data_IF_924415676534
#
_entry.id   IF_924415676534
#
_cell.length_a   1.000
_cell.length_b   1.000
_cell.length_c   1.000
_cell.angle_alpha   90.00
_cell.angle_beta   90.00
_cell.angle_gamma   90.00
#
_symmetry.space_group_name_H-M   'P 1'
#
loop_
_entity.id
_entity.type
_entity.pdbx_description
1 polymer ?
#
# COMPACT_ATOMS: atom_id res chain seq x y z
N UNK A 1 4.83 -24.13 -11.93
CA UNK A 1 6.66 -24.19 -11.77
C UNK A 1 6.35 -23.69 -10.09
N UNK A 2 6.13 -22.83 -9.54
CA UNK A 2 6.41 -22.96 -8.40
C UNK A 2 6.05 -23.62 -7.44
N UNK A 3 4.68 -23.83 -7.02
CA UNK A 3 4.37 -25.37 -6.11
C UNK A 3 4.99 -26.14 -6.75
N UNK A 4 5.09 -27.10 -7.40
CA UNK A 4 6.21 -28.29 -7.54
C UNK A 4 7.61 -28.07 -6.54
N UNK A 5 8.17 -26.90 -6.98
CA UNK A 5 9.59 -26.73 -6.46
C UNK A 5 9.80 -26.59 -5.01
N UNK A 6 8.27 -25.90 -4.19
CA UNK A 6 8.38 -25.87 -2.73
C UNK A 6 7.73 -26.58 -1.85
N UNK A 7 6.87 -27.45 -2.69
CA UNK A 7 6.34 -28.70 -1.79
C UNK A 7 7.18 -29.69 -0.82
N UNK A 8 7.06 -29.88 0.34
CA UNK A 8 7.97 -30.25 1.28
C UNK A 8 8.34 -29.38 1.58
N UNK A 9 8.69 -27.94 1.96
CA UNK A 9 9.37 -26.92 2.68
C UNK A 9 9.13 -27.13 3.96
N UNK A 10 9.93 -26.76 4.66
CA UNK A 10 9.90 -26.22 6.04
C UNK A 10 9.20 -25.00 5.84
N UNK A 11 7.45 -24.07 6.58
CA UNK A 11 7.42 -23.50 6.73
C UNK A 11 8.13 -22.02 7.19
N UNK A 12 8.85 -22.19 8.20
CA UNK A 12 10.04 -21.24 8.52
C UNK A 12 10.83 -21.05 7.51
N UNK A 13 11.76 -21.81 6.78
CA UNK A 13 11.96 -21.61 5.62
C UNK A 13 12.23 -20.85 4.52
N UNK A 14 11.13 -19.72 5.09
CA UNK A 14 10.93 -18.35 4.17
C UNK A 14 12.03 -18.08 3.27
N UNK A 15 13.30 -17.63 3.91
CA UNK A 15 14.34 -16.97 2.61
C UNK A 15 14.54 -17.77 1.75
N UNK A 16 14.98 -19.24 2.31
CA UNK A 16 14.89 -20.26 1.26
C UNK A 16 14.06 -20.59 -0.23
N UNK A 17 12.65 -20.54 0.63
CA UNK A 17 11.67 -20.95 -0.33
C UNK A 17 11.56 -19.39 -1.55
N UNK A 18 11.94 -18.34 -0.98
CA UNK A 18 12.20 -17.38 -2.15
C UNK A 18 13.47 -17.52 -3.02
N UNK A 19 14.64 -18.27 -2.69
CA UNK A 19 15.61 -18.49 -3.30
C UNK A 19 14.98 -19.64 -4.38
N UNK A 20 14.53 -20.69 -3.89
CA UNK A 20 13.58 -21.42 -4.35
C UNK A 20 12.72 -21.14 -5.93
N UNK A 21 11.79 -19.97 -5.43
CA UNK A 21 10.89 -19.47 -6.06
C UNK A 21 11.28 -18.49 -7.09
N UNK A 22 12.47 -18.03 -6.80
CA UNK A 22 13.22 -17.03 -7.58
C UNK A 22 14.16 -18.13 -8.84
N UNK A 23 14.91 -19.25 -8.54
CA UNK A 23 15.34 -19.84 -9.28
C UNK A 23 14.01 -20.60 -10.11
N UNK A 24 12.81 -20.88 -9.69
CA UNK A 24 11.80 -21.68 -10.53
C UNK A 24 11.31 -20.66 -11.75
N UNK A 25 11.39 -19.15 -11.39
CA UNK A 25 10.48 -18.47 -12.51
C UNK A 25 11.10 -16.81 -12.14
N UNK A 26 11.27 -16.45 -13.28
CA UNK A 26 11.61 -14.86 -13.13
C UNK A 26 10.80 -13.89 -12.94
N UNK A 27 10.88 -13.08 -11.73
CA UNK A 27 9.65 -12.12 -11.71
C UNK A 27 8.10 -11.97 -11.17
N UNK A 28 7.29 -12.26 -11.93
CA UNK A 28 5.84 -13.31 -11.14
C UNK A 28 6.09 -12.47 -9.72
N UNK A 29 6.06 -11.96 -9.19
CA UNK A 29 5.76 -11.51 -7.92
C UNK A 29 4.41 -11.42 -7.11
N UNK A 30 3.22 -11.74 -7.69
CA UNK A 30 2.31 -11.59 -7.20
C UNK A 30 1.98 -13.10 -6.94
N UNK A 31 2.49 -14.39 -8.12
CA UNK A 31 2.43 -15.37 -7.51
C UNK A 31 3.64 -15.81 -6.28
N UNK A 32 4.55 -15.50 -6.56
CA UNK A 32 5.72 -15.40 -5.30
C UNK A 32 4.92 -14.86 -3.94
N UNK A 33 4.09 -14.02 -3.65
CA UNK A 33 3.69 -13.39 -3.12
C UNK A 33 2.21 -14.22 -1.99
N UNK A 34 1.88 -15.05 -2.99
CA UNK A 34 0.68 -16.03 -2.39
C UNK A 34 1.26 -16.93 -1.63
N UNK A 35 2.45 -17.44 -2.79
CA UNK A 35 3.32 -18.54 -1.36
C UNK A 35 3.87 -17.65 -0.46
N UNK A 36 4.46 -16.72 -0.58
CA UNK A 36 5.11 -16.16 0.79
C UNK A 36 3.92 -15.67 2.12
N UNK A 37 2.99 -14.92 1.88
CA UNK A 37 2.05 -15.12 2.47
C UNK A 37 1.50 -16.09 2.99
N UNK A 38 0.79 -17.21 2.22
CA UNK A 38 0.77 -18.44 3.04
C UNK A 38 1.40 -19.08 4.01
N UNK A 39 3.08 -19.14 3.71
CA UNK A 39 4.27 -19.86 4.54
C UNK A 39 4.38 -18.69 5.76
N UNK A 40 4.28 -17.64 5.75
CA UNK A 40 3.91 -16.87 6.98
C UNK A 40 2.56 -17.00 7.88
N UNK A 41 1.35 -17.17 7.08
CA UNK A 41 0.06 -17.32 7.78
C UNK A 41 0.05 -18.78 8.91
N UNK A 42 1.18 -19.99 7.81
CA UNK A 42 1.22 -21.35 8.45
C UNK A 42 2.21 -20.99 9.45
N UNK A 43 3.49 -20.57 9.55
CA UNK A 43 4.73 -20.64 10.34
C UNK A 43 3.82 -19.93 11.77
N UNK A 44 2.61 -18.47 11.64
CA UNK A 44 2.54 -17.85 12.55
C UNK A 44 1.16 -19.14 13.20
N UNK A 45 0.70 -19.39 12.83
CA UNK A 45 -0.42 -20.63 13.16
C UNK A 45 0.43 -21.69 14.67
N UNK A 46 1.21 -22.78 13.35
CA UNK A 46 1.96 -23.57 14.25
C UNK A 46 2.66 -23.14 15.53
N UNK A 47 2.98 -21.27 15.26
CA UNK A 47 4.04 -20.77 16.74
C UNK A 47 2.59 -20.35 17.96
N UNK A 48 1.48 -20.54 17.12
CA UNK A 48 -0.18 -19.90 18.06
C UNK A 48 0.02 -18.47 18.15
N UNK A 49 0.55 -17.68 17.36
CA UNK A 49 0.16 -16.42 17.44
C UNK A 49 0.19 -15.63 16.20
N UNK A 50 -0.78 -14.26 16.53
CA UNK A 50 -0.71 -13.10 14.93
C UNK A 50 0.52 -12.90 14.34
N UNK A 51 0.13 -12.67 13.03
CA UNK A 51 1.65 -12.93 11.81
C UNK A 51 2.26 -11.64 12.20
N UNK A 52 1.10 -10.67 12.74
CA UNK A 52 2.18 -9.44 13.22
C UNK A 52 3.26 -9.77 14.38
N UNK A 53 3.21 -10.65 15.58
CA UNK A 53 4.21 -11.07 16.39
C UNK A 53 5.43 -11.66 15.10
N UNK A 54 5.22 -12.55 14.42
CA UNK A 54 5.84 -13.21 13.92
C UNK A 54 6.83 -11.86 12.97
N UNK A 55 6.37 -10.85 12.44
CA UNK A 55 6.83 -10.04 12.00
C UNK A 55 7.66 -8.82 12.88
N UNK A 56 7.73 -8.91 14.15
CA UNK A 56 8.17 -7.49 15.26
C UNK A 56 7.58 -7.79 16.26
N UNK A 57 6.23 -7.84 16.10
CA UNK A 57 5.50 -7.23 17.58
C UNK A 57 4.72 -6.04 16.89
N UNK A 58 3.79 -5.84 17.56
CA UNK A 58 3.03 -4.21 17.34
C UNK A 58 3.95 -3.02 17.58
N UNK A 59 3.77 -2.39 16.61
CA UNK A 59 4.76 -0.54 16.94
C UNK A 59 3.77 0.42 17.01
N UNK A 60 2.04 0.14 16.69
CA UNK A 60 0.93 0.38 16.77
C UNK A 60 -0.59 -0.38 16.91
N UNK A 61 -1.72 -0.19 17.84
CA UNK A 61 -2.55 -0.88 18.16
C UNK A 61 -3.26 -0.76 16.81
N UNK A 62 -4.03 0.44 16.04
CA UNK A 62 -4.55 0.57 14.60
C UNK A 62 -3.78 0.80 13.58
N UNK A 63 -3.82 0.74 13.01
CA UNK A 63 -3.78 1.26 11.22
C UNK A 63 -4.68 2.34 10.38
N UNK A 64 -4.23 3.61 10.68
CA UNK A 64 -4.91 4.66 9.66
C UNK A 64 -5.29 4.06 8.32
N UNK A 65 -6.76 4.48 7.77
CA UNK A 65 -6.94 3.69 6.71
C UNK A 65 -7.35 5.15 5.22
N UNK A 66 -7.35 5.33 4.37
CA UNK A 66 -7.75 6.23 3.18
C UNK A 66 -9.00 6.00 2.67
N UNK A 67 -9.47 6.40 1.84
CA UNK A 67 -10.39 6.85 1.18
C UNK A 67 -10.09 7.12 -0.23
N UNK A 68 -10.49 6.65 -1.29
CA UNK A 68 -9.78 6.83 -2.78
C UNK A 68 -11.34 8.00 -3.55
N UNK A 69 -10.67 8.80 -4.42
CA UNK A 69 -11.28 9.74 -5.08
C UNK A 69 -11.11 8.95 -6.12
N UNK A 70 -11.55 8.36 -7.27
CA UNK A 70 -11.07 8.22 -9.08
C UNK A 70 -11.69 9.85 -9.78
N UNK A 71 -11.59 9.63 -10.91
CA UNK A 71 -11.48 10.89 -11.75
C UNK A 71 -12.54 10.84 -12.20
N UNK A 72 -12.94 11.93 -11.88
CA UNK A 72 -14.25 12.14 -11.98
C UNK A 72 -14.79 13.63 -12.08
N UNK A 73 -15.66 14.88 -12.20
CA UNK A 73 -16.21 15.60 -12.28
C UNK A 73 -15.82 16.44 -10.77
N UNK A 74 -15.92 17.66 -10.74
CA UNK A 74 -15.45 18.40 -9.17
C UNK A 74 -17.52 18.07 -8.50
N UNK A 75 -18.16 18.26 -9.11
CA UNK A 75 -19.37 17.71 -7.90
C UNK A 75 -19.36 16.32 -7.20
N UNK A 76 -18.94 15.85 -8.19
CA UNK A 76 -19.15 14.11 -7.46
C UNK A 76 -18.01 13.81 -6.92
N UNK A 77 -17.03 14.58 -6.70
CA UNK A 77 -15.74 14.75 -6.06
C UNK A 77 -15.63 15.39 -4.28
N UNK A 78 -16.48 16.41 -4.88
CA UNK A 78 -16.90 16.97 -3.44
C UNK A 78 -17.60 16.29 -2.81
N UNK A 79 -19.33 15.67 -3.22
CA UNK A 79 -19.70 14.93 -2.98
C UNK A 79 -19.21 13.68 -2.18
N UNK A 80 -18.92 13.13 -2.61
CA UNK A 80 -17.39 11.97 -2.26
C UNK A 80 -16.82 12.06 -1.27
N UNK A 81 -16.41 13.50 -1.12
CA UNK A 81 -14.93 13.90 -0.51
C UNK A 81 -15.83 13.97 1.22
N UNK A 82 -16.93 14.71 0.97
CA UNK A 82 -17.70 15.18 2.01
C UNK A 82 -18.05 13.85 2.86
N UNK A 83 -19.18 12.95 1.64
CA UNK A 83 -19.54 11.97 2.70
C UNK A 83 -17.96 10.80 3.34
N UNK A 84 -16.97 10.78 3.07
CA UNK A 84 -15.88 10.34 3.64
C UNK A 84 -15.60 11.15 4.95
N UNK A 85 -15.50 12.00 4.89
CA UNK A 85 -15.60 12.48 6.30
C UNK A 85 -16.49 12.84 6.99
N UNK A 86 -17.64 12.57 6.72
CA UNK A 86 -18.97 12.70 7.56
C UNK A 86 -18.71 10.88 8.50
N UNK A 87 -18.51 9.86 7.70
CA UNK A 87 -17.77 8.84 8.34
C UNK A 87 -16.80 8.69 8.85
N UNK A 88 -15.75 9.94 9.30
CA UNK A 88 -14.84 9.93 10.51
C UNK A 88 -13.45 9.53 9.18
N UNK A 89 -13.32 9.02 7.98
CA UNK A 89 -11.79 9.30 6.80
C UNK A 89 -11.62 10.87 6.95
N UNK A 90 -10.96 11.05 7.51
CA UNK A 90 -9.53 12.21 7.45
C UNK A 90 -8.81 12.66 6.62
N UNK A 91 -8.48 11.16 5.56
CA UNK A 91 -7.64 10.92 4.50
C UNK A 91 -8.16 10.42 3.81
N UNK A 92 -7.74 11.72 2.44
CA UNK A 92 -8.38 11.33 0.54
C UNK A 92 -7.17 11.42 -0.36
N UNK A 93 -7.06 9.84 -0.73
CA UNK A 93 -6.60 9.88 -1.99
C UNK A 93 -6.98 10.46 -3.16
N UNK A 94 -6.65 11.26 -3.93
CA UNK A 94 -7.41 11.71 -5.34
C UNK A 94 -6.95 10.79 -6.64
N UNK A 95 -6.94 10.64 -7.13
CA UNK A 95 -6.53 9.86 -8.83
C UNK A 95 -6.59 10.96 -9.34
N UNK A 96 -5.44 11.34 -10.09
CA UNK A 96 -4.88 12.56 -11.42
C UNK A 96 -4.89 11.77 -12.42
N UNK A 97 -4.86 12.25 -13.63
CA UNK A 97 -4.50 12.40 -14.79
C UNK A 97 -5.26 12.28 -15.92
N UNK A 98 -4.26 12.21 -17.41
CA UNK A 98 -4.97 13.17 -18.23
C UNK A 98 -4.61 15.05 -18.21
N UNK A 99 -5.87 15.51 -18.01
CA UNK A 99 -6.45 16.93 -18.17
C UNK A 99 -5.33 17.27 -16.95
N UNK A 100 -4.77 18.28 -16.87
CA UNK A 100 -4.21 18.93 -16.01
C UNK A 100 -4.83 19.71 -15.26
N UNK A 101 -5.68 21.02 -15.87
CA UNK A 101 -6.26 21.82 -15.28
C UNK A 101 -7.47 21.38 -14.43
N UNK A 102 -8.32 20.27 -15.60
CA UNK A 102 -9.21 19.27 -14.55
C UNK A 102 -9.19 19.11 -13.34
N UNK A 103 -7.70 18.52 -13.07
CA UNK A 103 -7.25 17.83 -12.16
C UNK A 103 -6.70 18.63 -11.03
N UNK A 104 -6.63 20.04 -11.28
CA UNK A 104 -6.14 21.23 -10.70
C UNK A 104 -7.75 21.81 -9.35
N UNK A 105 -8.38 22.43 -10.72
CA UNK A 105 -9.60 22.35 -10.77
C UNK A 105 -10.51 21.55 -9.23
N UNK A 106 -10.48 20.08 -9.86
CA UNK A 106 -10.82 19.01 -8.88
C UNK A 106 -10.51 18.99 -7.48
N UNK A 107 -8.75 19.01 -7.49
CA UNK A 107 -8.53 19.20 -6.37
C UNK A 107 -8.54 20.35 -5.16
N UNK A 108 -8.64 21.61 -6.27
CA UNK A 108 -9.18 22.81 -5.11
C UNK A 108 -10.25 22.53 -4.97
N UNK A 109 -11.50 22.39 -5.58
CA UNK A 109 -13.16 22.00 -4.98
C UNK A 109 -12.47 21.07 -3.71
N UNK A 110 -12.56 19.93 -4.11
CA UNK A 110 -12.35 19.12 -3.06
C UNK A 110 -12.01 19.63 -1.73
N UNK A 111 -10.21 20.53 -1.73
CA UNK A 111 -9.99 21.33 -0.67
C UNK A 111 -11.07 21.95 -0.11
N UNK A 112 -11.35 22.72 -0.54
CA UNK A 112 -12.14 23.88 -0.09
C UNK A 112 -13.49 22.83 0.64
N UNK A 113 -13.85 22.08 0.15
CA UNK A 113 -14.99 21.34 0.51
C UNK A 113 -14.48 20.47 1.66
N UNK A 114 -13.55 19.78 2.26
CA UNK A 114 -13.09 19.23 3.01
C UNK A 114 -12.35 19.91 4.38
N UNK A 115 -12.09 21.59 3.98
CA UNK A 115 -11.39 22.02 4.99
C UNK A 115 -9.80 21.74 4.95
N UNK A 116 -9.17 22.19 6.14
CA UNK A 116 -7.71 21.68 6.12
C UNK A 116 -7.40 20.55 7.01
N UNK A 117 -8.06 19.89 7.80
CA UNK A 117 -8.34 19.42 8.76
C UNK A 117 -7.63 17.82 7.83
N UNK A 118 -8.98 17.93 6.77
CA UNK A 118 -8.40 16.63 6.12
C UNK A 118 -7.08 16.23 5.16
N UNK A 119 -6.45 15.27 4.85
CA UNK A 119 -5.78 15.22 4.73
C UNK A 119 -5.59 14.89 3.29
N UNK A 120 -5.00 15.76 2.39
CA UNK A 120 -5.13 15.12 0.60
C UNK A 120 -3.81 14.14 0.30
N UNK A 121 -3.93 13.61 -0.39
CA UNK A 121 -2.74 12.62 -0.96
C UNK A 121 -3.17 12.80 -2.45
N UNK A 122 -2.15 12.93 -3.32
CA UNK A 122 -2.63 13.36 -4.89
C UNK A 122 -1.72 11.47 -5.44
N UNK A 123 -2.42 10.92 -6.10
CA UNK A 123 -1.82 9.70 -7.07
C UNK A 123 -1.97 9.77 -8.57
N UNK A 124 -0.91 10.18 -9.30
CA UNK A 124 -1.11 10.20 -10.90
C UNK A 124 -1.04 8.99 -11.48
N UNK A 125 -0.41 7.55 -10.82
CA UNK A 125 0.05 6.64 -11.47
C UNK A 125 0.70 6.38 -12.70
N UNK A 126 1.53 7.48 -12.90
CA UNK A 126 2.82 7.57 -13.39
C UNK A 126 2.35 8.19 -14.89
N UNK A 127 1.28 8.81 -14.74
CA UNK A 127 0.80 9.54 -15.78
C UNK A 127 0.77 10.56 -15.97
N UNK A 128 1.62 11.38 -15.67
CA UNK A 128 2.10 13.05 -16.25
C UNK A 128 3.62 12.85 -16.77
N UNK A 129 4.03 13.44 -17.83
CA UNK A 129 5.61 14.09 -18.01
C UNK A 129 5.86 15.18 -17.20
N UNK A 130 7.29 15.54 -16.76
CA UNK A 130 7.77 16.49 -16.47
C UNK A 130 7.28 17.66 -16.32
N UNK A 131 6.60 18.53 -17.32
CA UNK A 131 6.11 19.95 -17.75
C UNK A 131 4.32 19.27 -16.77
N UNK A 132 3.63 18.65 -17.35
CA UNK A 132 2.39 18.53 -16.59
C UNK A 132 2.57 18.05 -14.98
N UNK A 133 3.51 17.38 -14.40
CA UNK A 133 3.94 17.65 -13.26
C UNK A 133 3.95 18.67 -12.53
N UNK A 134 5.11 19.39 -13.10
CA UNK A 134 5.15 21.13 -12.91
C UNK A 134 3.95 22.03 -12.52
N UNK A 135 3.15 21.63 -13.64
CA UNK A 135 2.03 22.46 -14.04
C UNK A 135 1.09 22.18 -12.76
N UNK A 136 0.82 20.70 -12.91
CA UNK A 136 -0.33 20.41 -11.84
C UNK A 136 0.33 20.96 -10.11
N UNK A 137 1.38 20.75 -9.62
CA UNK A 137 1.98 21.20 -8.43
C UNK A 137 1.95 22.16 -8.19
N UNK A 138 2.46 23.35 -8.85
CA UNK A 138 2.24 25.12 -9.06
C UNK A 138 0.50 24.65 -8.55
N UNK A 139 -0.34 24.21 -9.82
CA UNK A 139 -1.81 24.77 -9.75
C UNK A 139 -2.41 24.31 -8.08
N UNK A 140 -1.51 23.23 -7.34
CA UNK A 140 -2.35 22.78 -6.28
C UNK A 140 -1.85 23.21 -4.88
N UNK A 141 -0.44 23.94 -5.03
CA UNK A 141 0.34 24.11 -4.12
C UNK A 141 0.23 24.64 -2.72
N UNK A 142 -1.14 25.30 -2.71
CA UNK A 142 -1.52 25.87 -1.66
C UNK A 142 -2.79 24.85 -1.18
N UNK A 143 -2.98 23.76 -1.24
CA UNK A 143 -3.96 22.81 -1.19
C UNK A 143 -3.36 22.04 -0.13
N UNK A 144 -2.21 21.91 0.59
CA UNK A 144 -1.34 21.22 1.48
C UNK A 144 -1.61 20.07 1.68
N UNK A 145 -0.91 19.65 0.16
CA UNK A 145 -0.96 18.17 0.00
C UNK A 145 -0.01 17.17 0.70
N UNK A 146 -0.70 16.19 1.30
CA UNK A 146 0.43 15.71 2.08
C UNK A 146 1.37 14.12 1.51
N UNK A 147 1.26 14.26 0.43
CA UNK A 147 2.02 13.28 -0.73
C UNK A 147 1.55 13.22 -1.88
N UNK A 148 2.68 13.55 -2.81
CA UNK A 148 2.52 13.25 -4.92
C UNK A 148 3.05 12.24 -4.86
N UNK A 149 1.98 10.95 -4.95
CA UNK A 149 2.33 9.61 -5.32
C UNK A 149 2.57 9.22 -6.88
N UNK A 150 3.41 8.81 -6.91
CA UNK A 150 4.03 8.53 -8.54
C UNK A 150 3.64 9.33 -9.17
N UNK A 151 3.81 10.65 -9.47
CA UNK A 151 3.78 11.89 -10.68
C UNK A 151 3.96 11.78 -11.81
N UNK A 152 5.65 10.84 -11.96
CA UNK A 152 6.18 10.69 -13.10
C UNK A 152 6.64 9.17 -13.60
N UNK A 153 6.92 8.79 -15.04
CA UNK A 153 7.02 7.13 -14.81
C UNK A 153 7.82 6.86 -14.53
N UNK A 154 8.10 4.96 -13.97
CA UNK A 154 8.82 5.05 -12.79
C UNK A 154 10.62 4.56 -13.40
N UNK A 155 11.05 4.70 -14.63
CA UNK A 155 12.64 4.82 -15.02
C UNK A 155 12.95 6.27 -14.76
N UNK A 156 12.08 7.71 -15.16
CA UNK A 156 12.16 8.65 -14.73
C UNK A 156 12.83 9.35 -13.13
N UNK A 157 14.26 8.44 -12.97
CA UNK A 157 14.84 9.65 -11.50
C UNK A 157 15.07 10.83 -11.30
N UNK A 158 15.82 11.36 -12.75
CA UNK A 158 16.22 12.42 -12.75
C UNK A 158 15.17 13.21 -12.50
N UNK A 159 13.94 13.01 -13.63
CA UNK A 159 13.15 14.36 -13.46
C UNK A 159 12.52 14.04 -12.08
N UNK A 160 12.13 12.74 -11.45
CA UNK A 160 11.22 13.18 -9.88
C UNK A 160 12.44 13.67 -9.27
N UNK A 161 13.77 13.53 -9.03
CA UNK A 161 14.64 14.10 -8.13
C UNK A 161 14.31 15.68 -8.57
N UNK A 162 14.70 16.40 -9.80
CA UNK A 162 14.27 17.26 -10.15
C UNK A 162 12.74 17.92 -9.63
N UNK A 163 11.96 17.68 -9.67
CA UNK A 163 10.33 17.86 -9.37
C UNK A 163 10.24 17.78 -7.67
N UNK A 164 11.20 17.12 -7.21
CA UNK A 164 11.16 17.15 -5.94
C UNK A 164 11.84 18.56 -5.37
N UNK A 165 13.27 18.45 -5.97
CA UNK A 165 14.35 19.52 -5.24
C UNK A 165 13.48 21.02 -5.72
N UNK A 166 13.22 20.91 -7.02
CA UNK A 166 12.53 22.22 -7.77
C UNK A 166 11.22 22.74 -6.51
N UNK A 167 10.44 21.94 -6.20
CA UNK A 167 9.13 22.43 -5.43
C UNK A 167 8.95 21.87 -4.34
N UNK A 168 10.14 21.50 -3.82
CA UNK A 168 10.07 21.24 -2.10
C UNK A 168 9.18 20.43 -1.80
N UNK A 169 8.24 19.36 -3.01
CA UNK A 169 7.10 18.75 -2.11
C UNK A 169 7.40 17.58 -1.77
N UNK A 170 6.74 17.09 -1.00
CA UNK A 170 6.75 15.29 -0.49
C UNK A 170 6.46 14.34 -1.47
N UNK A 171 7.64 13.76 -1.86
CA UNK A 171 7.29 12.68 -3.01
C UNK A 171 7.24 10.94 -2.71
N UNK A 172 5.71 10.52 -2.57
CA UNK A 172 5.80 9.18 -1.78
C UNK A 172 6.17 8.42 -3.85
N UNK A 173 6.56 7.41 -3.77
CA UNK A 173 6.78 6.12 -5.09
C UNK A 173 6.24 5.23 -4.94
N UNK A 174 5.28 4.48 -6.06
CA UNK A 174 4.57 2.97 -5.66
C UNK A 174 5.23 2.40 -7.05
N UNK A 175 5.36 2.90 -8.26
CA UNK A 175 5.16 1.83 -9.15
C UNK A 175 6.68 1.37 -9.68
N UNK A 176 7.39 3.22 -8.92
CA UNK A 176 9.06 2.76 -8.98
C UNK A 176 10.17 1.91 -8.31
N UNK A 177 8.96 1.40 -6.80
CA UNK A 177 9.85 0.48 -5.75
C UNK A 177 9.07 -0.38 -5.77
N UNK A 178 9.30 -1.63 -5.94
CA UNK A 178 8.68 -3.29 -6.59
C UNK A 178 9.88 -4.16 -5.39
N UNK A 179 11.38 -3.63 -5.76
CA UNK A 179 12.75 -4.72 -4.69
C UNK A 179 12.92 -3.89 -4.42
N UNK A 180 14.39 -4.35 -3.52
CA UNK A 180 14.67 -3.79 -2.68
C UNK A 180 15.86 -3.11 -3.20
N UNK A 181 16.73 -3.40 -4.35
CA UNK A 181 17.61 -2.92 -5.46
C UNK A 181 16.95 -1.49 -5.87
N UNK A 182 15.20 -1.94 -6.41
CA UNK A 182 15.31 -0.18 -6.53
C UNK A 182 14.99 0.59 -5.43
N UNK A 183 14.25 0.07 -3.69
CA UNK A 183 14.13 0.78 -3.02
C UNK A 183 16.31 1.52 -2.56
N UNK A 184 16.81 0.87 -2.48
CA UNK A 184 18.44 1.72 -2.54
C UNK A 184 18.38 2.77 -3.51
N UNK A 185 18.20 2.35 -5.39
CA UNK A 185 18.59 3.20 -6.24
C UNK A 185 17.48 4.68 -5.95
N UNK A 186 16.31 4.35 -5.51
CA UNK A 186 15.34 5.68 -5.04
C UNK A 186 15.65 6.71 -3.81
N UNK A 187 16.06 5.95 -3.06
CA UNK A 187 16.61 6.25 -1.74
C UNK A 187 17.62 6.75 -1.64
N UNK A 188 18.76 6.38 -2.27
CA UNK A 188 20.08 7.25 -2.90
C UNK A 188 20.00 8.32 -3.50
N UNK A 189 18.98 8.48 -4.32
CA UNK A 189 19.05 9.53 -5.53
C UNK A 189 18.56 10.80 -4.77
N UNK A 190 17.30 10.50 -3.35
CA UNK A 190 17.02 11.14 -2.89
C UNK A 190 15.66 11.92 -3.82
N UNK A 191 15.11 10.80 -4.43
CA UNK A 191 13.99 11.54 -5.13
C UNK A 191 12.43 11.25 -4.63
N UNK A 192 12.39 11.16 -3.34
CA UNK A 192 11.47 10.65 -2.73
C UNK A 192 11.53 10.50 -1.29
N UNK A 193 10.37 10.63 -0.40
CA UNK A 193 10.29 11.32 1.11
C UNK A 193 9.71 9.83 1.92
N UNK A 194 9.12 9.34 0.45
CA UNK A 194 8.21 7.52 1.31
C UNK A 194 8.21 6.84 -0.04
N UNK A 195 8.20 5.31 0.31
CA UNK A 195 7.26 4.12 -0.50
C UNK A 195 5.61 4.06 -0.60
N UNK A 196 5.37 3.39 -1.29
CA UNK A 196 4.49 2.41 -1.51
C UNK A 196 4.49 0.76 -1.40
N UNK A 197 4.16 0.60 -0.33
CA UNK A 197 4.54 -0.95 -0.49
C UNK A 197 3.47 -1.74 -0.52
N UNK A 198 2.75 -2.59 -1.50
CA UNK A 198 2.26 -3.56 -2.24
C UNK A 198 2.79 -5.02 -2.01
N UNK A 199 2.32 -5.58 -1.26
CA UNK A 199 2.45 -7.61 -1.34
C UNK A 199 2.58 -8.14 -2.64
N UNK A 200 1.59 -7.69 -3.06
CA UNK A 200 1.98 -8.44 -4.83
C UNK A 200 3.09 -7.81 -5.69
N UNK A 201 3.14 -6.85 -6.02
CA UNK A 201 3.77 -5.93 -6.13
C UNK A 201 5.45 -6.35 -5.95
N UNK A 202 6.21 -6.68 -4.56
CA UNK A 202 7.10 -6.70 -4.40
C UNK A 202 7.42 -8.61 -4.15
N UNK A 203 6.32 -9.67 -4.24
CA UNK A 203 6.57 -10.72 -3.80
C UNK A 203 6.82 -11.16 -2.27
N UNK A 204 5.61 -10.52 -1.52
CA UNK A 204 5.03 -10.67 -0.03
C UNK A 204 5.89 -10.00 0.93
N UNK A 205 5.75 -10.75 2.12
CA UNK A 205 5.92 -10.11 3.64
C UNK A 205 7.40 -10.32 3.59
N UNK A 206 8.23 -11.23 3.47
CA UNK A 206 9.75 -11.16 3.02
C UNK A 206 10.39 -9.98 2.61
N UNK A 207 10.10 -9.72 1.02
CA UNK A 207 10.78 -8.65 0.08
C UNK A 207 10.33 -7.15 0.88
N UNK A 208 8.89 -7.36 1.76
CA UNK A 208 8.21 -6.01 1.72
C UNK A 208 9.27 -5.30 2.99
N UNK A 209 9.43 -6.59 4.34
CA UNK A 209 10.56 -6.10 5.39
C UNK A 209 12.00 -5.47 4.79
N UNK A 210 12.38 -6.22 3.43
CA UNK A 210 13.50 -5.19 3.29
C UNK A 210 13.44 -4.11 2.48
N UNK A 211 12.81 -3.95 1.79
CA UNK A 211 12.03 -2.62 1.07
C UNK A 211 11.76 -1.75 2.61
N UNK A 212 11.13 -1.91 3.51
CA UNK A 212 10.85 -0.99 4.80
C UNK A 212 11.62 -0.63 5.41
N UNK A 213 13.17 -1.84 5.88
CA UNK A 213 14.33 -1.80 6.49
C UNK A 213 15.32 -0.56 5.77
N UNK A 214 14.90 -0.60 4.56
CA UNK A 214 15.58 0.34 3.71
C UNK A 214 15.78 1.63 3.81
N UNK A 215 14.20 1.64 3.84
CA UNK A 215 13.20 3.53 3.93
C UNK A 215 13.76 3.48 5.03
N UNK A 216 13.74 2.81 6.64
CA UNK A 216 13.67 3.31 7.67
C UNK A 216 15.41 4.10 7.81
N UNK A 217 16.23 2.66 7.41
CA UNK A 217 17.78 3.25 7.07
C UNK A 217 17.78 4.85 6.50
N UNK A 218 17.29 5.15 5.92
CA UNK A 218 17.52 6.47 5.21
C UNK A 218 16.20 7.38 5.59
N UNK A 219 15.60 7.20 6.98
CA UNK A 219 14.96 8.41 7.36
C UNK A 219 13.41 8.47 6.65
N UNK A 220 13.00 8.06 5.59
CA UNK A 220 12.19 7.79 4.82
C UNK A 220 10.81 6.83 5.41
N UNK A 221 9.58 7.22 5.04
CA UNK A 221 8.33 7.10 5.68
C UNK A 221 7.96 5.87 4.70
N UNK A 222 6.79 4.64 4.92
CA UNK A 222 6.02 3.80 4.16
C UNK A 222 5.03 4.02 4.51
N UNK A 223 4.23 3.49 3.44
CA UNK A 223 2.58 3.42 2.97
C UNK A 223 2.44 1.91 2.80
N UNK A 224 1.68 1.38 3.63
CA UNK A 224 1.64 -0.21 2.93
C UNK A 224 -0.24 -0.21 2.14
N UNK A 225 0.04 -1.01 0.98
CA UNK A 225 -1.39 -0.53 0.20
C UNK A 225 -1.85 -2.11 -0.49
N UNK A 226 -2.99 -2.60 -0.41
CA UNK A 226 -3.36 -3.56 -0.83
C UNK A 226 -3.78 -2.92 -2.52
N UNK A 227 -3.40 -3.91 -3.85
CA UNK A 227 -4.22 -3.49 -5.26
C UNK A 227 -5.66 -4.52 -5.04
N UNK A 228 -6.74 -3.91 -4.13
CA UNK A 228 -7.94 -4.48 -4.14
C UNK A 228 -8.11 -5.93 -3.95
N UNK A 229 -7.44 -6.15 -2.93
CA UNK A 229 -7.29 -7.62 -2.55
C UNK A 229 -7.73 -8.28 -1.82
N UNK A 230 -8.39 -9.34 -1.60
CA UNK A 230 -9.47 -10.25 -0.58
C UNK A 230 -8.80 -9.38 0.89
N UNK A 231 -9.57 -9.53 1.77
CA UNK A 231 -9.14 -9.77 3.37
C UNK A 231 -8.09 -10.99 3.30
N UNK A 232 -7.89 -11.63 2.96
CA UNK A 232 -6.68 -12.36 3.12
C UNK A 232 -5.21 -11.78 2.85
N UNK A 233 -5.34 -10.82 1.48
CA UNK A 233 -4.16 -9.94 1.30
C UNK A 233 -4.46 -8.82 1.92
N UNK A 234 -5.21 -8.18 2.47
CA UNK A 234 -5.52 -6.96 3.01
C UNK A 234 -4.86 -7.65 4.43
N UNK A 235 -5.50 -8.28 4.99
CA UNK A 235 -5.10 -8.94 6.29
C UNK A 235 -3.42 -9.08 6.46
N UNK A 236 -2.81 -9.46 5.08
CA UNK A 236 -1.50 -9.22 5.23
C UNK A 236 -0.80 -8.28 5.39
N UNK A 237 -1.13 -7.22 4.76
CA UNK A 237 -0.91 -5.87 4.81
C UNK A 237 -0.87 -5.11 5.68
N UNK A 238 -2.33 -5.42 6.74
CA UNK A 238 -2.27 -4.82 7.75
C UNK A 238 -1.10 -5.42 9.09
N UNK A 239 -1.23 -6.74 8.96
CA UNK A 239 -0.39 -7.09 10.17
C UNK A 239 1.32 -6.40 9.75
N UNK A 240 1.47 -6.25 8.59
CA UNK A 240 2.59 -5.49 8.05
C UNK A 240 2.65 -4.27 8.60
N UNK A 241 1.70 -3.49 8.11
CA UNK A 241 1.74 -2.21 8.63
C UNK A 241 1.38 -2.16 9.90
N UNK A 242 0.83 -2.91 11.00
CA UNK A 242 1.00 -3.10 12.66
C UNK A 242 2.32 -3.01 12.49
N UNK A 243 3.22 -3.86 12.23
CA UNK A 243 4.35 -4.04 12.81
C UNK A 243 5.44 -3.36 12.11
N UNK A 244 5.10 -2.88 11.23
CA UNK A 244 6.31 -1.45 11.02
C UNK A 244 6.89 -0.45 11.67
N UNK A 245 7.55 0.24 12.19
CA UNK A 245 7.92 1.14 12.82
C UNK A 245 7.77 2.59 12.02
N UNK A 246 7.76 2.66 10.69
CA UNK A 246 7.81 3.99 9.68
C UNK A 246 6.54 4.19 8.67
N UNK A 247 5.32 3.56 9.66
CA UNK A 247 4.24 4.21 8.82
C UNK A 247 4.17 5.30 9.30
N UNK A 248 3.95 6.12 8.04
CA UNK A 248 4.30 7.86 8.77
C UNK A 248 2.68 8.35 8.28
N UNK A 249 2.24 7.56 7.07
CA UNK A 249 0.46 8.00 6.94
C UNK A 249 -0.79 7.18 6.57
N UNK A 250 -1.78 7.28 6.46
CA UNK A 250 -2.73 6.30 6.02
C UNK A 250 -2.47 5.33 4.88
N UNK A 251 -2.59 4.31 5.10
CA UNK A 251 -2.42 2.74 4.39
C UNK A 251 -3.51 2.84 3.35
N UNK A 252 -3.45 2.38 2.30
CA UNK A 252 -4.66 2.14 1.21
C UNK A 252 -4.93 0.55 1.12
N UNK A 253 -5.41 0.43 2.95
CA UNK A 253 -6.04 -0.84 2.99
C UNK A 253 -7.70 -0.64 2.87
N UNK A 254 -7.91 -0.06 1.55
CA UNK A 254 -9.74 0.05 1.64
C UNK A 254 -10.41 -1.32 1.39
N UNK A 255 -10.14 -2.47 1.58
CA UNK A 255 -11.42 -3.73 1.03
C UNK A 255 -12.24 -3.60 2.58
N UNK A 256 -11.67 -3.04 3.51
CA UNK A 256 -12.37 -3.63 4.85
C UNK A 256 -13.28 -2.11 4.64
N UNK A 257 -13.13 -1.00 4.15
CA UNK A 257 -14.32 -0.72 4.07
C UNK A 257 -15.57 -0.43 2.80
N UNK A 258 -14.94 -1.88 2.13
CA UNK A 258 -16.24 -2.83 1.00
C UNK A 258 -17.01 -3.49 2.09
N UNK A 259 -17.98 -3.44 1.33
CA UNK A 259 -19.14 -4.71 2.26
C UNK A 259 -19.30 -6.52 1.90
N UNK A 260 -18.66 -6.50 1.02
CA UNK A 260 -18.47 -7.58 0.36
C UNK A 260 -17.09 -8.26 0.38
N UNK A 261 -16.59 -9.89 0.70
CA UNK A 261 -15.37 -9.98 0.74
C UNK A 261 -15.99 -11.48 0.66
N UNK A 262 -14.48 -12.58 0.10
CA UNK A 262 -15.00 -13.83 -0.20
C UNK A 262 -14.52 -14.64 1.60
N UNK A 263 -13.93 -13.88 2.57
CA UNK A 263 -13.59 -14.13 3.31
C UNK A 263 -13.48 -13.62 4.65
N UNK A 264 -14.07 -13.82 6.02
CA UNK A 264 -14.20 -13.14 6.94
C UNK A 264 -12.58 -12.76 7.87
N UNK A 265 -12.87 -12.23 8.59
CA UNK A 265 -11.81 -11.91 9.15
C UNK A 265 -11.81 -11.24 10.61
N UNK A 266 -11.01 -11.54 11.69
CA UNK A 266 -10.93 -10.70 13.19
C UNK A 266 -10.51 -9.86 13.61
N UNK A 267 -10.39 -8.64 12.02
CA UNK A 267 -9.96 -7.15 12.05
C UNK A 267 -11.14 -6.43 11.85
N UNK A 268 -11.00 -5.80 12.67
CA UNK A 268 -11.89 -4.59 13.11
C UNK A 268 -11.53 -2.61 12.64
N UNK A 269 -12.38 -2.52 11.67
CA UNK A 269 -12.27 -1.07 10.92
C UNK A 269 -13.28 -0.33 12.10
N UNK A 270 -12.95 1.00 12.66
CA UNK A 270 -13.72 1.70 13.78
C UNK A 270 -13.62 3.21 13.19
N UNK A 271 -14.43 4.00 12.15
CA UNK A 271 -13.84 4.85 11.26
C UNK A 271 -13.02 5.15 10.24
N UNK A 272 -11.87 5.46 10.30
CA UNK A 272 -10.53 5.33 9.91
C UNK A 272 -9.66 4.34 10.36
N UNK A 273 -9.65 3.67 11.90
CA UNK A 273 -8.53 3.29 12.39
C UNK A 273 -9.36 1.72 12.40
N UNK A 274 -8.10 0.77 11.63
CA UNK A 274 -8.11 -0.44 11.41
C UNK A 274 -7.07 -0.98 11.98
N UNK A 275 -7.75 -2.35 13.10
CA UNK A 275 -6.94 -3.06 14.01
C UNK A 275 -6.74 -4.31 13.65
N UNK A 276 -5.99 -4.78 13.88
CA UNK A 276 -5.63 -6.60 13.48
C UNK A 276 -5.54 -7.15 14.78
N UNK A 277 -6.82 -7.56 14.28
CA UNK A 277 -7.51 -9.03 15.52
C UNK A 277 -5.79 -9.97 15.56
N UNK A 278 -6.23 -10.48 17.29
CA UNK A 278 -5.41 -11.61 18.02
C UNK A 278 -5.79 -13.30 17.73
N UNK A 279 -6.18 -13.16 16.27
CA UNK A 279 -6.28 -14.46 16.18
C UNK A 279 -5.07 -14.76 15.06
N UNK A 280 -4.23 -16.26 15.15
CA UNK A 280 -3.38 -16.49 14.72
C UNK A 280 -3.10 -16.39 13.43
N UNK A 281 -2.09 -16.96 12.58
CA UNK A 281 -1.97 -16.51 11.88
C UNK A 281 -2.06 -14.81 10.77
N UNK A 282 -2.49 -14.88 9.73
CA UNK A 282 -3.24 -14.02 9.06
C UNK A 282 -5.07 -13.02 10.22
N UNK A 283 -5.32 -14.06 10.52
CA UNK A 283 -6.51 -13.86 10.79
C UNK A 283 -8.08 -13.63 10.29
N UNK A 284 -7.60 -14.74 9.54
CA UNK A 284 -9.03 -14.74 8.31
C UNK A 284 -9.34 -16.03 8.42
N UNK A 285 -10.59 -16.53 8.33
CA UNK A 285 -11.62 -17.57 8.70
C UNK A 285 -12.19 -17.76 7.42
N UNK A 286 -12.77 -19.13 7.13
CA UNK A 286 -13.27 -19.60 6.12
C UNK A 286 -14.34 -18.99 4.90
N UNK A 287 -13.60 -19.12 4.19
CA UNK A 287 -14.25 -19.61 2.51
C UNK A 287 -15.46 -20.07 1.88
N UNK A 288 -16.56 -20.14 3.38
CA UNK A 288 -17.77 -21.18 3.02
C UNK A 288 -18.69 -20.95 2.09
N UNK A 289 -18.62 -19.37 1.79
CA UNK A 289 -19.81 -18.59 1.20
C UNK A 289 -19.43 -18.66 -0.78
N UNK A 290 -18.62 -19.40 -1.04
CA UNK A 290 -18.10 -18.97 -2.48
C UNK A 290 -18.14 -21.19 -3.02
N UNK A 291 -18.86 -21.92 -2.94
CA UNK A 291 -18.87 -23.08 -2.99
C UNK A 291 -17.54 -23.52 -3.37
N UNK A 292 -16.20 -23.47 -2.61
CA UNK A 292 -15.21 -23.95 -2.83
C UNK A 292 -14.97 -24.96 -1.72
N UNK A 293 -14.96 -26.07 -2.25
CA UNK A 293 -15.02 -27.42 -1.25
C UNK A 293 -13.41 -27.74 -1.92
N UNK A 294 -13.12 -27.63 -0.21
CA UNK A 294 -11.56 -28.11 -0.19
C UNK A 294 -11.40 -29.44 -0.26
N UNK A 295 -11.53 -30.08 -1.43
CA UNK A 295 -11.12 -31.31 -1.14
C UNK A 295 -9.74 -31.69 -0.25
N UNK A 296 -10.14 -32.57 1.00
CA UNK A 296 -8.90 -32.63 1.24
C UNK A 296 -8.36 -33.56 1.43
N UNK A 297 -7.19 -33.31 0.59
CA UNK A 297 -6.72 -34.79 0.14
C UNK A 297 -5.46 -34.83 1.12
#
# INVERSE_FOLDING_TARGET
MILPAIVGIDCFDIARAHIIMDNAIAENHAAKCAVDCALHDLASKELGIPLYQMLGGKCRDSVSINRHIGIMDNVQAVSLAKDFVSQGFMSIKMKVGGNVQSNISRVRAVREAVGDDAKIRIDANAGYNYTQASEFVKGVYDCNVEYYEQLLPKWDIDQTVALHKNFGIPILLDEAVNTPEQAVRYAVSGAADAFTIKLCKCGGLYRAKQIAGIAEAFGMGIVVASTYDTHIGCGACLHLATALPNIQSACDLTTYASQKDIAKSCHVLNGMQLHAGDSYGIGVFSMNDFGMTVNNA
#
